data_IF_754502955608
#
_entry.id   IF_754502955608
#
_cell.length_a   1.000
_cell.length_b   1.000
_cell.length_c   1.000
_cell.angle_alpha   90.00
_cell.angle_beta   90.00
_cell.angle_gamma   90.00
#
_symmetry.space_group_name_H-M   'P 1'
#
loop_
_entity.id
_entity.type
_entity.pdbx_description
1 polymer ?
#
# COMPACT_ATOMS: atom_id res chain seq x y z
N UNK A 1 6.33 6.72 -66.35
CA UNK A 1 5.15 6.64 -65.15
C UNK A 1 5.35 6.28 -63.88
N UNK A 2 5.61 6.89 -62.81
CA UNK A 2 6.17 6.97 -61.05
C UNK A 2 4.52 6.07 -60.54
N UNK A 3 4.92 5.58 -59.31
CA UNK A 3 4.41 5.01 -58.85
C UNK A 3 3.79 3.71 -58.54
N UNK A 4 3.92 2.73 -58.11
CA UNK A 4 3.13 2.92 -56.73
C UNK A 4 4.04 2.25 -55.43
N UNK A 5 4.24 2.69 -54.85
CA UNK A 5 4.91 2.20 -53.11
C UNK A 5 3.45 1.73 -52.24
N UNK A 6 3.70 0.72 -52.15
CA UNK A 6 3.36 -0.69 -51.55
C UNK A 6 4.26 0.03 -49.92
N UNK A 7 2.92 0.93 -49.44
CA UNK A 7 3.33 1.08 -47.79
C UNK A 7 2.80 -0.17 -47.11
N UNK A 8 3.49 -1.07 -46.77
CA UNK A 8 3.59 -2.29 -45.92
C UNK A 8 3.52 -1.21 -44.38
N UNK A 9 2.65 -1.51 -43.68
CA UNK A 9 2.86 -0.54 -42.57
C UNK A 9 3.37 -1.83 -41.97
N UNK A 10 4.54 -1.57 -41.26
CA UNK A 10 5.29 -2.92 -40.28
C UNK A 10 4.79 -2.88 -39.14
N UNK A 11 3.70 -3.71 -38.90
CA UNK A 11 2.87 -3.94 -37.31
C UNK A 11 3.96 -4.49 -36.34
N UNK A 12 4.65 -3.52 -35.57
CA UNK A 12 5.22 -3.31 -34.66
C UNK A 12 4.17 -4.04 -33.63
N UNK A 13 4.87 -5.30 -33.36
CA UNK A 13 4.27 -6.15 -32.26
C UNK A 13 5.04 -5.17 -30.87
N UNK A 14 3.73 -4.79 -30.47
CA UNK A 14 4.00 -3.77 -28.93
C UNK A 14 4.75 -5.11 -27.91
N UNK A 15 5.93 -5.23 -27.75
CA UNK A 15 6.38 -5.85 -26.79
C UNK A 15 5.85 -5.60 -25.06
N UNK A 16 4.72 -5.63 -25.18
CA UNK A 16 3.56 -5.72 -23.72
C UNK A 16 4.05 -7.32 -23.31
N UNK A 17 5.05 -7.08 -22.82
CA UNK A 17 5.56 -8.30 -22.27
C UNK A 17 5.16 -8.50 -20.89
N UNK A 18 3.75 -9.18 -20.69
CA UNK A 18 3.51 -9.66 -19.36
C UNK A 18 4.17 -10.35 -19.06
N UNK A 19 5.70 -10.19 -18.23
CA UNK A 19 6.53 -11.32 -18.08
C UNK A 19 5.56 -12.08 -16.58
N UNK A 20 5.03 -12.97 -16.72
CA UNK A 20 4.92 -14.06 -15.88
C UNK A 20 6.20 -14.39 -15.09
N UNK A 21 6.42 -13.63 -13.84
CA UNK A 21 7.03 -13.27 -13.12
C UNK A 21 6.94 -13.47 -11.79
N UNK A 22 7.48 -14.77 -10.97
CA UNK A 22 6.92 -14.84 -9.38
C UNK A 22 6.17 -13.54 -8.53
N UNK A 23 5.19 -14.64 -7.73
CA UNK A 23 4.06 -13.85 -7.17
C UNK A 23 4.88 -12.98 -6.06
N UNK A 24 5.80 -11.86 -5.95
CA UNK A 24 5.27 -10.82 -5.02
C UNK A 24 4.58 -9.90 -5.19
N UNK A 25 3.82 -9.73 -3.97
CA UNK A 25 2.83 -8.91 -4.07
C UNK A 25 3.41 -7.68 -3.87
N UNK A 26 3.08 -7.23 -5.45
CA UNK A 26 2.86 -5.87 -5.41
C UNK A 26 1.75 -4.83 -5.19
N UNK A 27 1.95 -4.01 -3.90
CA UNK A 27 1.63 -2.80 -3.15
C UNK A 27 -0.01 -2.31 -4.51
N UNK A 28 -1.05 -2.98 -3.88
CA UNK A 28 -1.84 -2.14 -5.18
C UNK A 28 -1.78 -1.36 -5.09
N UNK A 29 -2.40 -0.17 -6.04
CA UNK A 29 -2.78 1.43 -6.28
C UNK A 29 -3.74 1.44 -5.20
N UNK A 30 -3.80 2.87 -4.70
CA UNK A 30 -5.15 3.11 -3.51
C UNK A 30 -5.87 3.03 -4.59
N UNK A 31 -7.39 3.29 -3.76
CA UNK A 31 -8.67 3.52 -4.39
C UNK A 31 -8.65 5.04 -4.64
N UNK A 32 -9.17 5.88 -5.55
CA UNK A 32 -9.33 6.87 -6.15
C UNK A 32 -10.94 7.49 -5.09
N UNK A 33 -11.04 9.08 -5.24
CA UNK A 33 -12.34 9.33 -4.46
C UNK A 33 -13.63 8.99 -5.39
N UNK A 34 -13.83 8.91 -6.65
CA UNK A 34 -14.63 7.69 -7.18
C UNK A 34 -14.91 6.76 -6.78
N UNK A 35 -13.77 6.00 -6.45
CA UNK A 35 -14.03 4.26 -5.92
C UNK A 35 -14.78 4.19 -4.63
N UNK A 36 -14.27 5.18 -3.43
CA UNK A 36 -14.91 6.08 -2.57
C UNK A 36 -16.63 6.08 -2.47
N UNK A 37 -16.73 6.90 -3.61
CA UNK A 37 -17.64 7.57 -3.58
C UNK A 37 -19.13 6.66 -4.04
N UNK A 38 -18.52 5.52 -5.39
CA UNK A 38 -18.98 3.87 -5.90
C UNK A 38 -19.72 3.17 -4.87
N UNK A 39 -18.55 2.73 -3.42
CA UNK A 39 -18.63 1.92 -2.42
C UNK A 39 -19.53 2.36 -1.72
N UNK A 40 -19.82 3.26 -1.65
CA UNK A 40 -20.77 3.86 -0.98
C UNK A 40 -22.36 4.27 -1.36
N UNK A 41 -22.66 4.49 -2.05
CA UNK A 41 -23.84 4.35 -3.17
C UNK A 41 -24.25 2.89 -3.82
N UNK A 42 -23.59 2.54 -4.01
CA UNK A 42 -23.61 1.18 -5.17
C UNK A 42 -24.82 0.46 -4.71
N UNK A 43 -25.30 0.18 -3.19
CA UNK A 43 -25.90 -0.16 -2.80
C UNK A 43 -27.26 0.21 -2.97
N UNK A 44 -27.49 1.48 -3.04
CA UNK A 44 -28.69 2.22 -3.28
C UNK A 44 -29.10 2.03 -4.25
N UNK A 45 -27.87 2.39 -5.52
CA UNK A 45 -27.93 2.30 -7.07
C UNK A 45 -28.87 0.88 -7.79
N UNK A 46 -28.36 -0.22 -6.72
CA UNK A 46 -28.55 -1.30 -7.18
C UNK A 46 -30.70 -1.69 -6.46
N UNK A 47 -30.63 -0.58 -5.72
CA UNK A 47 -32.08 -0.58 -4.88
C UNK A 47 -32.99 0.21 -6.04
N UNK A 48 -32.40 1.28 -7.03
CA UNK A 48 -32.94 1.74 -7.79
C UNK A 48 -33.11 1.51 -8.96
N UNK A 49 -32.24 0.61 -9.69
CA UNK A 49 -32.40 0.15 -10.29
C UNK A 49 -31.71 -1.44 -10.30
N UNK A 50 -32.39 -2.47 -9.79
CA UNK A 50 -32.46 -3.59 -9.27
C UNK A 50 -32.33 -4.89 -10.76
N UNK A 51 -32.79 -4.65 -12.10
CA UNK A 51 -33.06 -5.15 -13.24
C UNK A 51 -31.49 -4.94 -13.63
N UNK A 52 -30.57 -4.50 -13.28
CA UNK A 52 -29.44 -3.55 -14.06
C UNK A 52 -28.27 -4.59 -13.88
N UNK A 53 -27.45 -4.84 -15.00
CA UNK A 53 -26.22 -5.44 -14.66
C UNK A 53 -25.28 -4.51 -14.04
N UNK A 54 -24.06 -4.81 -13.36
CA UNK A 54 -23.07 -4.74 -12.32
C UNK A 54 -22.69 -2.98 -13.28
N UNK A 55 -21.99 -3.81 -14.56
CA UNK A 55 -21.65 -2.63 -15.77
C UNK A 55 -22.28 -1.19 -15.66
N UNK A 56 -23.52 -1.71 -15.59
CA UNK A 56 -25.05 -0.24 -15.84
C UNK A 56 -24.99 0.47 -15.00
N UNK A 57 -24.97 -0.67 -13.79
CA UNK A 57 -24.60 0.16 -11.94
C UNK A 57 -23.82 1.35 -12.15
N UNK A 58 -22.35 0.81 -12.51
CA UNK A 58 -21.09 1.59 -12.42
C UNK A 58 -21.57 2.86 -13.72
N UNK A 59 -22.06 2.59 -14.56
CA UNK A 59 -21.88 3.26 -15.43
C UNK A 59 -22.96 4.61 -14.84
N UNK A 60 -23.90 4.33 -14.37
CA UNK A 60 -25.14 5.24 -13.31
C UNK A 60 -24.28 5.72 -12.33
N UNK A 61 -23.25 5.28 -11.50
CA UNK A 61 -22.56 5.85 -10.78
C UNK A 61 -21.63 6.79 -11.27
N UNK A 62 -20.85 6.47 -12.98
CA UNK A 62 -20.43 7.63 -13.17
C UNK A 62 -21.26 8.90 -13.69
N UNK A 63 -22.23 8.61 -14.47
CA UNK A 63 -23.28 9.70 -14.43
C UNK A 63 -23.58 10.87 -13.06
N UNK A 64 -23.91 10.71 -12.12
CA UNK A 64 -24.45 11.03 -11.34
C UNK A 64 -22.81 11.89 -10.57
N UNK A 65 -21.79 10.83 -10.62
CA UNK A 65 -21.03 11.74 -10.02
C UNK A 65 -20.03 12.82 -11.05
N UNK A 66 -20.74 13.01 -12.45
CA UNK A 66 -20.02 14.16 -13.10
C UNK A 66 -20.97 15.30 -12.51
N UNK A 67 -22.36 14.94 -12.87
CA UNK A 67 -22.97 16.32 -11.98
C UNK A 67 -23.30 16.52 -10.61
N UNK A 68 -22.74 15.77 -10.18
CA UNK A 68 -22.25 15.87 -8.40
C UNK A 68 -22.02 17.04 -8.09
N UNK A 69 -22.12 17.81 -7.20
CA UNK A 69 -21.49 19.06 -6.27
C UNK A 69 -20.18 18.70 -6.01
N UNK A 70 -19.44 20.31 -6.60
CA UNK A 70 -17.88 19.86 -6.43
C UNK A 70 -17.74 19.70 -4.39
N UNK A 71 -18.46 20.23 -3.97
CA UNK A 71 -18.31 19.95 -1.89
C UNK A 71 -18.53 18.80 -1.82
N UNK A 72 -19.29 17.61 -2.24
CA UNK A 72 -19.35 16.79 -2.60
C UNK A 72 -18.36 15.82 -2.93
N UNK A 73 -18.00 16.29 -3.92
CA UNK A 73 -16.26 15.62 -4.90
C UNK A 73 -15.13 15.40 -3.67
N UNK A 74 -15.25 16.70 -3.42
CA UNK A 74 -14.19 17.33 -2.40
C UNK A 74 -14.22 16.37 -1.28
N UNK A 75 -15.28 16.17 -0.51
CA UNK A 75 -14.88 15.22 0.58
C UNK A 75 -14.55 14.12 -0.07
N UNK A 76 -15.34 13.27 -1.00
CA UNK A 76 -14.04 12.04 -1.26
C UNK A 76 -12.89 12.12 -1.80
N UNK A 77 -12.74 12.98 -2.70
CA UNK A 77 -11.25 13.49 -3.04
C UNK A 77 -10.22 13.23 -1.96
N UNK A 78 -10.72 14.02 -0.64
CA UNK A 78 -10.07 14.37 0.67
C UNK A 78 -9.55 13.46 1.34
N UNK A 79 -10.57 12.33 1.17
CA UNK A 79 -10.81 10.77 2.13
C UNK A 79 -9.90 9.98 1.63
N UNK A 80 -10.28 10.37 -0.12
CA UNK A 80 -8.96 8.99 -0.81
C UNK A 80 -7.49 9.69 -0.40
N UNK A 81 -7.20 10.65 -0.55
CA UNK A 81 -5.74 11.29 -0.27
C UNK A 81 -5.27 10.89 1.19
N UNK A 82 -6.18 11.06 2.16
CA UNK A 82 -6.04 10.92 3.81
C UNK A 82 -5.81 9.47 3.87
N UNK A 83 -6.66 8.28 2.98
CA UNK A 83 -6.55 7.21 2.99
C UNK A 83 -5.23 7.09 2.56
N UNK A 84 -4.70 7.55 1.22
CA UNK A 84 -3.21 6.94 0.94
C UNK A 84 -2.54 7.38 1.23
N UNK A 85 -2.47 8.54 2.32
CA UNK A 85 -1.38 8.73 2.98
C UNK A 85 -1.08 7.54 4.11
N UNK A 86 -2.25 7.57 4.98
CA UNK A 86 -2.01 6.33 5.92
C UNK A 86 -1.89 5.01 5.21
N UNK A 87 -1.78 4.92 3.99
CA UNK A 87 -1.57 3.14 3.81
C UNK A 87 0.05 3.42 2.91
N UNK A 88 0.90 4.51 2.72
CA UNK A 88 2.42 4.57 2.19
C UNK A 88 2.47 5.80 3.95
N UNK A 89 2.07 5.53 4.96
CA UNK A 89 2.73 5.50 6.00
C UNK A 89 3.61 4.86 6.21
N UNK A 90 5.20 5.58 5.75
CA UNK A 90 6.27 4.59 6.66
C UNK A 90 6.83 5.11 7.77
N UNK A 91 6.60 5.03 8.84
CA UNK A 91 7.05 5.11 10.17
C UNK A 91 8.71 5.46 10.18
N UNK A 92 8.93 6.99 10.40
CA UNK A 92 10.35 7.46 10.95
C UNK A 92 11.18 6.46 11.63
N UNK A 93 11.67 5.48 10.90
CA UNK A 93 12.66 4.36 11.81
C UNK A 93 12.22 3.94 12.67
N UNK A 94 11.08 3.17 12.89
CA UNK A 94 11.21 2.32 14.04
C UNK A 94 12.52 1.99 14.35
N UNK A 95 12.85 1.64 15.58
CA UNK A 95 14.01 1.20 16.04
C UNK A 95 14.12 0.03 15.38
N UNK A 96 15.45 -0.16 14.85
CA UNK A 96 16.26 -1.66 14.44
C UNK A 96 16.77 -2.18 15.84
N UNK A 97 16.09 -3.41 15.75
CA UNK A 97 16.12 -4.01 17.07
C UNK A 97 17.83 -4.17 16.64
N UNK A 98 18.72 -3.48 18.27
CA UNK A 98 20.11 -3.68 17.94
C UNK A 98 21.01 -5.01 17.56
N UNK A 99 21.69 -4.60 16.85
CA UNK A 99 22.67 -5.63 15.84
C UNK A 99 23.06 -6.40 17.11
N UNK A 100 22.60 -7.32 16.84
CA UNK A 100 23.41 -8.98 17.59
C UNK A 100 23.50 -8.70 19.29
N UNK A 101 22.89 -9.35 19.96
CA UNK A 101 23.03 -9.59 21.89
C UNK A 101 23.97 -10.47 21.93
N UNK A 102 25.18 -10.90 21.06
CA UNK A 102 25.85 -11.95 21.24
C UNK A 102 26.87 -11.39 21.77
N UNK A 103 27.38 -10.41 21.31
CA UNK A 103 28.23 -9.14 22.21
C UNK A 103 28.27 -8.70 23.38
N UNK A 104 26.91 -8.60 23.59
CA UNK A 104 26.57 -7.91 25.31
C UNK A 104 26.38 -9.28 26.23
N UNK A 105 26.28 -10.52 26.04
CA UNK A 105 26.68 -11.74 26.91
C UNK A 105 28.37 -11.84 26.83
N UNK A 106 29.34 -11.76 26.18
CA UNK A 106 30.59 -11.74 26.36
C UNK A 106 31.36 -10.69 27.10
N UNK A 107 30.77 -9.82 27.80
CA UNK A 107 31.22 -8.68 29.04
C UNK A 107 30.89 -9.01 30.53
N UNK A 108 30.12 -10.06 30.97
CA UNK A 108 29.82 -10.84 31.98
C UNK A 108 30.58 -11.86 32.60
N UNK A 109 31.91 -12.47 31.88
CA UNK A 109 32.80 -13.25 32.51
C UNK A 109 33.27 -12.47 33.06
N UNK A 110 34.14 -11.45 32.96
CA UNK A 110 35.03 -10.59 33.70
C UNK A 110 34.55 -9.96 35.13
N UNK A 111 33.54 -9.61 34.90
CA UNK A 111 33.50 -8.80 36.52
C UNK A 111 32.97 -9.94 37.80
N UNK A 112 32.38 -11.22 37.56
CA UNK A 112 32.45 -12.07 38.72
C UNK A 112 33.53 -12.57 39.54
N UNK A 113 35.06 -12.07 39.24
CA UNK A 113 36.52 -12.18 39.79
C UNK A 113 36.13 -11.35 41.28
N UNK A 114 35.45 -9.96 41.15
CA UNK A 114 36.04 -8.57 41.76
C UNK A 114 34.74 -8.69 43.01
N UNK A 115 33.52 -9.36 42.74
CA UNK A 115 32.68 -9.29 43.51
C UNK A 115 32.57 -10.31 45.04
N UNK A 116 34.00 -11.30 44.81
CA UNK A 116 34.56 -12.12 45.63
C UNK A 116 35.26 -11.80 46.92
N UNK A 117 36.04 -10.66 46.77
CA UNK A 117 36.40 -9.93 47.70
C UNK A 117 36.46 -9.14 48.71
N UNK A 118 35.01 -8.57 48.50
CA UNK A 118 33.84 -8.32 49.61
C UNK A 118 33.29 -8.78 50.68
N UNK A 119 33.13 -10.48 50.54
CA UNK A 119 32.65 -10.55 51.68
C UNK A 119 33.79 -11.92 52.48
N UNK A 120 34.36 -11.15 53.09
CA UNK A 120 34.85 -11.92 54.78
C UNK A 120 34.32 -11.93 55.35
N UNK A 121 33.97 -13.43 55.69
CA UNK A 121 32.72 -13.81 56.65
C UNK A 121 33.48 -13.98 58.05
N UNK A 122 34.62 -13.18 58.58
CA UNK A 122 35.11 -13.09 59.83
C UNK A 122 34.64 -11.75 60.25
N UNK A 123 34.04 -10.92 60.06
CA UNK A 123 33.43 -9.56 60.56
C UNK A 123 32.24 -9.68 61.98
N UNK A 124 31.34 -11.25 61.89
CA UNK A 124 30.22 -11.92 62.31
C UNK A 124 30.62 -12.36 63.81
N UNK A 125 31.87 -12.71 64.76
CA UNK A 125 31.64 -12.75 65.72
C UNK A 125 32.87 -12.36 66.42
#
# INVERSE_FOLDING_TARGET
MKSNNSNLREIRANPSTSTCTAAGIKKKKPPNGFSFYYKMYKNDLMKEFPSYKPCMILKKASERWEIAPPVLKNGFLKYADEENKLRNYDPPHAPQPPPNLTKVLNLREEEDEKFHEFIKPDSYL
#
